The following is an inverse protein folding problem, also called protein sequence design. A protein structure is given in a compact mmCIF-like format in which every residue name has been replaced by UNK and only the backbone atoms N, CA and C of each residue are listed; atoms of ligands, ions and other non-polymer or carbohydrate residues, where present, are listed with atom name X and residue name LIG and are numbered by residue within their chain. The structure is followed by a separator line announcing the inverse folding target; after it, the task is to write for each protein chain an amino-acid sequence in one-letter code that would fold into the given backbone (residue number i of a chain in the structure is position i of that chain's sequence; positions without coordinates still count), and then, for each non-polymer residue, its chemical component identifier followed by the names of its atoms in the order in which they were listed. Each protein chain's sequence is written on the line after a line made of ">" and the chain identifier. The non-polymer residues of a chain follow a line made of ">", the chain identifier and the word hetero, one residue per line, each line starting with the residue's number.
data_IF_206376377307
#
_entry.id   IF_206376377307
#
_cell.length_a   1.000
_cell.length_b   1.000
_cell.length_c   1.000
_cell.angle_alpha   90.00
_cell.angle_beta   90.00
_cell.angle_gamma   90.00
#
_symmetry.space_group_name_H-M   'P 1'
#
loop_
_entity.id
_entity.type
_entity.pdbx_description
1 polymer ?
#
# COMPACT_ATOMS: atom_id res chain seq x y z
N UNK A 1 -46.71 -38.88 34.95
CA UNK A 1 -47.18 -38.37 34.26
C UNK A 1 -46.06 -37.50 33.22
N UNK A 2 -45.14 -38.29 32.36
CA UNK A 2 -46.26 -38.73 31.40
C UNK A 2 -47.07 -39.03 31.01
N UNK A 3 -47.01 -39.34 29.16
CA UNK A 3 -47.77 -39.12 28.17
C UNK A 3 -46.93 -38.40 27.10
N UNK A 4 -46.98 -38.24 25.61
CA UNK A 4 -47.26 -39.44 25.05
C UNK A 4 -45.75 -39.69 23.75
N UNK A 5 -46.04 -40.79 23.06
CA UNK A 5 -45.11 -41.25 21.85
C UNK A 5 -45.84 -41.97 20.98
N UNK A 6 -45.10 -42.20 20.28
CA UNK A 6 -43.85 -42.33 18.96
C UNK A 6 -44.16 -42.41 17.44
N UNK A 7 -42.61 -42.21 17.26
CA UNK A 7 -42.44 -43.16 15.29
C UNK A 7 -42.60 -42.20 14.15
N UNK A 8 -42.05 -42.31 13.25
CA UNK A 8 -41.18 -43.76 12.77
C UNK A 8 -39.93 -42.95 11.54
N UNK A 9 -39.08 -44.04 11.40
CA UNK A 9 -38.67 -44.54 10.09
C UNK A 9 -37.13 -43.57 9.77
N UNK A 10 -36.26 -44.18 8.76
CA UNK A 10 -35.64 -44.84 8.56
C UNK A 10 -35.74 -45.33 7.01
N UNK A 11 -35.05 -45.34 6.18
CA UNK A 11 -33.89 -46.27 5.84
C UNK A 11 -32.90 -46.18 4.52
N UNK A 12 -32.07 -46.71 4.10
CA UNK A 12 -31.50 -47.37 2.70
C UNK A 12 -30.98 -46.21 2.06
N UNK A 13 -29.78 -46.60 1.07
CA UNK A 13 -28.96 -47.61 0.85
C UNK A 13 -27.84 -46.64 -0.34
N UNK A 14 -27.11 -46.91 -0.84
CA UNK A 14 -26.12 -48.45 -0.66
C UNK A 14 -26.59 -49.15 -2.28
N UNK A 15 -25.13 -48.87 -3.08
CA UNK A 15 -24.72 -49.39 -4.53
C UNK A 15 -22.98 -49.22 -4.49
N UNK A 16 -22.85 -50.21 -5.10
CA UNK A 16 -21.35 -50.72 -5.18
C UNK A 16 -20.95 -51.32 -6.57
N UNK A 17 -19.94 -51.00 -7.15
CA UNK A 17 -19.20 -51.39 -8.20
C UNK A 17 -20.03 -51.16 -9.54
N UNK A 18 -19.39 -50.98 -10.78
CA UNK A 18 -17.91 -51.50 -10.68
C UNK A 18 -17.12 -51.81 -12.45
N UNK A 19 -16.10 -51.58 -12.82
CA UNK A 19 -15.84 -52.11 -13.72
C UNK A 19 -16.13 -52.04 -15.46
N UNK A 20 -15.34 -51.53 -16.49
CA UNK A 20 -15.11 -51.90 -17.61
C UNK A 20 -15.31 -50.87 -18.68
N UNK A 21 -13.94 -50.15 -19.30
CA UNK A 21 -13.12 -50.82 -20.34
C UNK A 21 -13.12 -50.80 -21.74
N UNK A 22 -12.99 -49.86 -22.15
CA UNK A 22 -12.02 -49.22 -23.83
C UNK A 22 -11.57 -47.86 -24.24
N UNK A 23 -10.08 -48.10 -24.03
CA UNK A 23 -9.25 -47.56 -25.24
C UNK A 23 -9.07 -46.76 -26.51
N UNK A 24 -8.32 -46.54 -26.88
CA UNK A 24 -7.54 -45.42 -27.38
C UNK A 24 -7.04 -44.16 -26.43
N UNK A 25 -5.89 -44.16 -26.11
CA UNK A 25 -4.75 -44.10 -26.93
C UNK A 25 -4.96 -42.82 -28.09
N UNK A 26 -4.27 -41.62 -28.06
CA UNK A 26 -3.24 -40.82 -28.91
C UNK A 26 -2.24 -40.16 -27.73
N UNK A 27 -1.20 -40.46 -27.86
CA UNK A 27 0.27 -39.97 -27.10
C UNK A 27 0.95 -38.89 -27.93
N UNK A 28 0.84 -37.66 -27.54
CA UNK A 28 1.84 -36.46 -27.85
C UNK A 28 2.15 -35.72 -26.94
N UNK A 29 3.53 -35.68 -27.07
CA UNK A 29 4.84 -34.59 -27.11
C UNK A 29 5.34 -33.94 -25.86
N UNK A 30 4.92 -34.54 -24.61
CA UNK A 30 5.98 -33.76 -23.82
C UNK A 30 7.29 -33.74 -24.54
N UNK A 31 8.20 -32.55 -24.68
CA UNK A 31 9.25 -32.87 -25.42
C UNK A 31 10.37 -32.31 -23.81
N UNK A 32 10.84 -32.76 -23.14
CA UNK A 32 12.14 -32.30 -22.54
C UNK A 32 13.42 -31.82 -23.18
N UNK A 33 13.36 -30.53 -23.67
CA UNK A 33 14.39 -30.05 -24.31
C UNK A 33 15.58 -29.45 -23.15
N UNK A 34 16.63 -30.78 -23.42
CA UNK A 34 17.98 -30.20 -23.03
C UNK A 34 18.21 -29.27 -22.30
N UNK A 35 19.38 -29.34 -20.90
CA UNK A 35 19.87 -28.36 -20.22
C UNK A 35 21.45 -28.40 -20.79
N UNK A 36 22.08 -28.53 -21.95
CA UNK A 36 22.99 -28.11 -21.76
C UNK A 36 23.70 -27.65 -23.35
N UNK A 37 23.56 -26.34 -23.58
CA UNK A 37 24.75 -25.78 -24.40
C UNK A 37 24.46 -24.48 -24.15
N UNK A 38 26.21 -23.45 -24.12
CA UNK A 38 26.05 -22.25 -24.03
C UNK A 38 26.93 -21.85 -25.33
N UNK A 39 26.47 -20.72 -25.62
CA UNK A 39 27.53 -19.84 -26.73
C UNK A 39 27.99 -18.98 -26.04
N UNK A 40 29.27 -18.60 -25.80
CA UNK A 40 30.04 -17.73 -25.18
C UNK A 40 30.25 -16.91 -26.39
N UNK A 41 29.15 -15.84 -26.75
CA UNK A 41 29.22 -14.87 -27.18
C UNK A 41 29.01 -13.25 -26.72
N UNK A 42 30.40 -12.39 -26.74
CA UNK A 42 30.58 -10.75 -26.01
C UNK A 42 28.85 -10.34 -26.65
N UNK A 43 28.19 -9.97 -25.66
CA UNK A 43 27.23 -8.67 -26.18
C UNK A 43 27.40 -7.69 -25.43
N UNK A 44 28.63 -6.96 -25.73
CA UNK A 44 28.61 -5.44 -25.00
C UNK A 44 27.56 -4.66 -25.28
N UNK A 45 27.32 -4.17 -23.81
CA UNK A 45 25.81 -3.59 -24.21
C UNK A 45 26.41 -2.00 -24.91
N UNK A 46 25.71 -2.51 -25.47
CA UNK A 46 25.16 -1.49 -26.75
C UNK A 46 24.22 -0.06 -26.59
N UNK A 47 24.85 0.27 -25.08
CA UNK A 47 24.13 1.96 -24.47
C UNK A 47 24.50 2.80 -26.10
N UNK A 48 23.94 2.65 -27.38
CA UNK A 48 24.15 3.65 -27.66
C UNK A 48 23.65 4.85 -27.01
N UNK A 49 23.83 5.96 -27.60
CA UNK A 49 24.25 7.50 -26.67
C UNK A 49 22.58 8.00 -26.35
N UNK A 50 22.87 8.17 -24.95
CA UNK A 50 21.66 8.63 -24.32
C UNK A 50 21.73 9.73 -24.69
N UNK A 51 20.90 10.80 -25.49
CA UNK A 51 21.24 11.71 -26.27
C UNK A 51 21.31 12.65 -25.24
N UNK A 52 21.89 13.89 -25.08
CA UNK A 52 22.11 14.79 -24.35
C UNK A 52 20.27 15.36 -24.73
N UNK A 53 19.87 15.19 -23.65
CA UNK A 53 17.80 15.39 -23.57
C UNK A 53 17.92 16.46 -22.53
N UNK A 54 18.39 17.67 -22.55
CA UNK A 54 18.89 18.72 -21.77
C UNK A 54 18.10 18.93 -20.62
N UNK A 55 18.06 19.29 -19.33
CA UNK A 55 17.81 19.39 -17.91
C UNK A 55 16.08 19.45 -17.84
N UNK A 56 16.21 20.36 -18.75
CA UNK A 56 14.44 20.11 -18.87
C UNK A 56 13.48 19.37 -18.92
N UNK A 57 13.89 18.23 -20.16
CA UNK A 57 13.86 17.17 -20.56
C UNK A 57 13.48 15.83 -19.33
N UNK A 58 14.38 15.81 -18.86
CA UNK A 58 14.70 14.60 -17.39
C UNK A 58 13.60 15.42 -16.10
N UNK A 59 13.40 16.91 -16.14
CA UNK A 59 12.66 17.50 -15.11
C UNK A 59 11.10 16.88 -15.72
N UNK A 60 10.47 16.98 -17.14
CA UNK A 60 9.61 16.53 -17.14
C UNK A 60 8.80 15.69 -17.17
N UNK A 61 10.28 14.34 -17.45
CA UNK A 61 10.07 12.90 -16.88
C UNK A 61 9.72 13.00 -15.36
N UNK A 62 10.19 13.25 -14.61
CA UNK A 62 10.38 13.41 -13.41
C UNK A 62 8.66 13.93 -12.62
N UNK A 63 8.88 15.16 -13.43
CA UNK A 63 7.25 15.47 -12.92
C UNK A 63 5.54 14.60 -13.76
N UNK A 64 6.31 14.07 -14.74
CA UNK A 64 4.97 13.14 -15.34
C UNK A 64 4.97 12.04 -14.43
N UNK A 65 5.96 11.39 -14.19
CA UNK A 65 5.93 10.21 -12.75
C UNK A 65 5.27 10.70 -11.57
N UNK A 66 5.57 11.50 -11.02
CA UNK A 66 5.08 12.00 -9.79
C UNK A 66 3.67 12.42 -9.93
N UNK A 67 3.35 13.25 -11.10
CA UNK A 67 1.77 13.52 -11.32
C UNK A 67 1.31 11.74 -11.58
N UNK A 68 1.69 10.71 -12.28
CA UNK A 68 1.11 9.68 -12.71
C UNK A 68 0.93 8.32 -11.15
N UNK A 69 2.36 8.71 -10.36
CA UNK A 69 1.63 8.05 -9.31
C UNK A 69 0.73 8.99 -7.87
N UNK A 70 0.80 10.30 -8.34
CA UNK A 70 -0.07 11.33 -7.31
C UNK A 70 -1.60 11.00 -7.89
N UNK A 71 -2.11 11.14 -9.06
CA UNK A 71 -3.12 10.50 -9.55
C UNK A 71 -3.62 9.09 -9.01
N UNK A 72 -2.84 8.22 -9.45
CA UNK A 72 -2.41 6.41 -8.55
C UNK A 72 -2.96 6.46 -7.57
N UNK A 73 -2.56 7.54 -6.05
CA UNK A 73 -2.68 7.16 -4.96
C UNK A 73 -3.61 7.71 -4.75
N UNK A 74 -4.72 8.68 -5.42
CA UNK A 74 -5.64 9.15 -5.24
C UNK A 74 -7.02 8.59 -5.58
N UNK A 75 -6.87 7.48 -6.69
CA UNK A 75 -7.86 6.64 -7.20
C UNK A 75 -8.81 5.73 -6.07
N UNK A 76 -9.76 6.29 -6.24
CA UNK A 76 -10.31 5.42 -5.21
C UNK A 76 -10.62 4.07 -5.58
N UNK A 77 -10.24 3.43 -7.12
CA UNK A 77 -10.29 2.29 -7.12
C UNK A 77 -9.01 1.42 -7.13
N UNK A 78 -7.89 2.18 -6.86
CA UNK A 78 -6.82 1.56 -6.71
C UNK A 78 -6.46 1.44 -4.88
N UNK A 79 -7.18 2.19 -4.23
CA UNK A 79 -7.68 2.47 -2.88
C UNK A 79 -8.54 1.17 -2.14
N UNK A 80 -9.39 1.28 -3.01
CA UNK A 80 -10.17 -0.15 -3.14
C UNK A 80 -9.63 -1.47 -3.36
N UNK A 81 -8.57 -1.45 -4.22
CA UNK A 81 -7.92 -2.69 -4.67
C UNK A 81 -7.22 -2.85 -3.53
N UNK A 82 -6.10 -1.96 -3.13
CA UNK A 82 -5.21 -2.36 -2.26
C UNK A 82 -5.87 -2.61 -0.69
N UNK A 83 -6.88 -2.27 -0.25
CA UNK A 83 -7.81 -2.38 0.58
C UNK A 83 -8.18 -4.04 0.96
N UNK A 84 -8.91 -4.33 -0.27
CA UNK A 84 -9.17 -6.08 -0.61
C UNK A 84 -8.10 -6.81 -0.55
N UNK A 85 -6.65 -6.39 -0.98
CA UNK A 85 -5.78 -7.36 -1.18
C UNK A 85 -5.16 -7.43 0.20
N UNK A 86 -5.24 -6.13 1.38
CA UNK A 86 -5.08 -6.47 2.82
C UNK A 86 -5.99 -7.16 3.57
N UNK A 87 -7.18 -7.55 2.88
CA UNK A 87 -8.41 -8.17 3.92
C UNK A 87 -8.97 -7.23 4.50
N UNK A 88 -8.46 -5.79 4.03
CA UNK A 88 -9.24 -4.82 5.63
C UNK A 88 -10.70 -4.91 5.10
N UNK A 89 -11.55 -4.81 6.38
CA UNK A 89 -12.95 -4.73 6.31
C UNK A 89 -13.23 -3.17 6.58
N UNK A 90 -12.20 -2.38 5.68
CA UNK A 90 -12.75 -0.74 6.14
C UNK A 90 -12.20 0.06 4.39
N UNK A 91 -13.64 0.95 4.84
CA UNK A 91 -13.46 2.10 3.67
C UNK A 91 -12.20 2.77 3.68
N UNK A 92 -11.66 3.25 2.35
CA UNK A 92 -10.34 3.82 1.50
C UNK A 92 -10.21 5.52 2.94
N UNK A 93 -11.70 6.37 3.33
CA UNK A 93 -11.40 6.82 4.17
C UNK A 93 -11.05 6.83 5.92
N UNK A 94 -11.49 5.71 6.15
CA UNK A 94 -11.33 5.17 7.54
C UNK A 94 -9.62 4.72 7.96
N UNK A 95 -9.35 4.20 6.49
CA UNK A 95 -8.00 4.16 6.33
C UNK A 95 -7.00 5.37 6.51
N UNK A 96 -7.52 6.40 5.79
CA UNK A 96 -6.76 7.49 6.03
C UNK A 96 -7.03 7.76 7.31
N UNK A 97 -7.98 7.84 8.13
CA UNK A 97 -8.02 8.26 9.66
C UNK A 97 -6.72 7.35 10.52
N UNK A 98 -6.80 6.31 10.01
CA UNK A 98 -6.04 5.08 10.67
C UNK A 98 -4.38 5.52 10.84
N UNK A 99 -4.54 5.84 9.24
CA UNK A 99 -2.98 6.34 9.30
C UNK A 99 -2.38 7.43 10.00
N UNK A 100 -3.55 8.30 9.88
CA UNK A 100 -3.11 9.55 10.87
C UNK A 100 -2.92 9.09 11.74
N UNK A 101 -3.95 8.35 12.81
CA UNK A 101 -3.69 8.59 14.00
C UNK A 101 -2.52 7.73 14.54
N UNK A 102 -2.20 6.72 13.58
CA UNK A 102 -1.18 5.85 14.12
C UNK A 102 0.51 6.81 14.18
N UNK A 103 0.18 7.54 13.10
CA UNK A 103 1.47 9.05 12.75
C UNK A 103 1.44 9.97 14.30
N UNK A 104 0.50 10.27 14.61
CA UNK A 104 0.28 11.48 15.61
C UNK A 104 0.35 10.65 17.03
N UNK A 105 -0.17 9.73 17.14
CA UNK A 105 -0.74 9.20 18.15
C UNK A 105 -1.81 9.70 18.94
N UNK A 106 -1.89 9.79 19.94
CA UNK A 106 -2.88 10.20 20.79
C UNK A 106 -3.93 11.18 20.04
N UNK A 107 -5.00 10.97 19.14
CA UNK A 107 -5.81 12.51 19.17
C UNK A 107 -7.07 12.36 19.04
N UNK A 108 -7.58 13.63 19.16
CA UNK A 108 -8.89 13.61 19.45
C UNK A 108 -10.07 14.08 17.80
N UNK A 109 -11.30 13.36 18.44
CA UNK A 109 -12.29 13.66 17.04
C UNK A 109 -12.18 15.24 16.77
N UNK A 110 -11.89 16.60 17.37
CA UNK A 110 -11.77 17.42 17.22
C UNK A 110 -10.63 17.84 16.14
N UNK A 111 -9.24 17.12 16.72
CA UNK A 111 -8.43 17.26 15.79
C UNK A 111 -8.23 16.78 14.59
N UNK A 112 -8.93 15.87 13.96
CA UNK A 112 -9.08 15.10 12.71
C UNK A 112 -9.62 15.73 12.13
N UNK A 113 -11.02 16.41 12.60
CA UNK A 113 -11.91 17.24 11.41
C UNK A 113 -11.19 18.64 11.48
N UNK A 114 -10.43 19.19 11.97
CA UNK A 114 -9.71 20.56 12.05
C UNK A 114 -8.37 20.16 10.90
N UNK A 115 -7.85 18.76 10.95
CA UNK A 115 -6.68 18.44 10.23
C UNK A 115 -6.85 18.18 8.71
N UNK A 116 -8.53 17.53 8.73
CA UNK A 116 -8.82 16.65 7.20
C UNK A 116 -9.57 17.85 6.55
N UNK A 117 -10.04 18.63 7.12
CA UNK A 117 -10.75 19.78 6.74
C UNK A 117 -11.96 19.41 6.63
N UNK A 118 -12.93 18.21 7.93
CA UNK A 118 -13.65 17.30 7.62
C UNK A 118 -14.60 18.26 8.86
N UNK A 119 -16.09 17.91 8.28
CA UNK A 119 -17.50 18.19 9.73
C UNK A 119 -16.98 17.26 10.77
N UNK A 120 -17.52 17.45 12.28
CA UNK A 120 -17.21 16.42 13.10
C UNK A 120 -18.19 15.45 12.89
N UNK A 121 -19.08 15.13 12.11
CA UNK A 121 -20.66 14.42 11.50
C UNK A 121 -20.14 12.88 10.43
N UNK A 122 -18.86 13.77 9.83
CA UNK A 122 -18.28 13.13 8.57
C UNK A 122 -16.91 12.53 9.10
N UNK A 123 -16.22 12.90 10.25
CA UNK A 123 -15.25 12.39 11.42
C UNK A 123 -15.95 10.87 11.96
N UNK A 124 -17.03 11.42 12.48
CA UNK A 124 -17.38 10.41 13.24
C UNK A 124 -18.08 9.19 12.45
N UNK A 125 -18.71 9.56 11.51
CA UNK A 125 -18.83 8.43 10.21
C UNK A 125 -17.67 7.32 9.86
N UNK A 126 -16.53 8.03 9.95
CA UNK A 126 -14.95 7.38 9.30
C UNK A 126 -14.57 6.98 10.09
N UNK A 127 -14.86 7.20 11.39
CA UNK A 127 -14.06 6.45 12.86
C UNK A 127 -14.95 5.05 13.17
N UNK A 128 -16.32 4.92 12.69
CA UNK A 128 -17.32 4.19 13.57
C UNK A 128 -16.56 2.71 12.69
N UNK A 129 -16.52 2.47 11.65
CA UNK A 129 -15.86 1.11 11.11
C UNK A 129 -14.06 1.07 11.68
N UNK A 130 -13.62 2.07 12.63
CA UNK A 130 -12.03 1.57 13.31
C UNK A 130 -12.83 1.39 14.63
N UNK A 131 -13.60 1.51 14.89
CA UNK A 131 -14.30 1.58 16.36
C UNK A 131 -14.69 -0.22 16.19
N UNK A 132 -15.49 -0.02 15.31
CA UNK A 132 -16.61 -1.21 15.29
C UNK A 132 -15.32 -2.85 14.87
N UNK A 133 -14.75 -2.45 14.36
CA UNK A 133 -13.16 -3.41 13.54
C UNK A 133 -11.92 -3.76 14.65
N UNK A 134 -12.70 -2.85 15.72
CA UNK A 134 -11.10 -2.84 16.93
C UNK A 134 -9.59 -2.21 16.50
N UNK A 135 -9.73 -1.46 15.56
CA UNK A 135 -8.54 -0.88 15.00
C UNK A 135 -7.99 0.36 15.80
N UNK A 136 -9.15 0.74 16.46
CA UNK A 136 -8.92 2.04 17.03
C UNK A 136 -9.53 1.66 18.41
N UNK A 137 -8.33 2.12 19.33
CA UNK A 137 -8.80 2.34 20.91
C UNK A 137 -9.75 3.44 21.41
N UNK A 138 -10.45 4.21 22.12
CA UNK A 138 -10.81 5.41 22.59
C UNK A 138 -10.69 5.17 24.40
N UNK A 139 -10.12 6.18 25.08
CA UNK A 139 -9.71 6.74 25.92
C UNK A 139 -10.61 7.90 26.58
N UNK A 140 -11.05 8.21 27.63
CA UNK A 140 -11.18 9.61 28.29
C UNK A 140 -9.81 10.77 28.22
N UNK A 141 -9.66 11.86 27.92
CA UNK A 141 -8.57 12.32 28.28
C UNK A 141 -8.89 12.41 29.99
N UNK A 142 -7.55 12.72 30.67
CA UNK A 142 -7.07 12.63 31.72
C UNK A 142 -7.49 14.27 32.03
N UNK A 143 -6.86 15.12 31.16
CA UNK A 143 -7.52 16.67 31.38
C UNK A 143 -9.04 16.89 31.00
N UNK A 144 -9.74 16.49 30.62
CA UNK A 144 -11.17 16.31 30.54
C UNK A 144 -11.76 15.27 29.90
N UNK A 145 -12.57 14.87 30.75
CA UNK A 145 -13.89 13.41 30.40
C UNK A 145 -14.74 14.07 29.57
N UNK A 146 -14.76 14.97 28.79
CA UNK A 146 -15.64 15.12 27.78
C UNK A 146 -14.93 15.23 26.54
N UNK A 147 -13.62 15.37 26.47
CA UNK A 147 -12.59 14.56 25.31
C UNK A 147 -12.45 13.29 25.49
N UNK A 148 -12.19 12.74 24.30
CA UNK A 148 -12.15 11.31 23.97
C UNK A 148 -10.75 11.18 23.28
N UNK A 149 -9.61 10.68 23.48
CA UNK A 149 -8.70 10.13 22.54
C UNK A 149 -8.40 9.12 22.20
N UNK A 150 -8.19 9.13 20.97
CA UNK A 150 -8.05 8.21 19.93
C UNK A 150 -6.47 7.59 19.53
N UNK A 151 -6.50 6.30 19.96
CA UNK A 151 -5.09 5.50 19.42
C UNK A 151 -5.22 4.00 18.62
N UNK A 152 -4.15 3.56 17.60
CA UNK A 152 -4.06 2.87 17.06
C UNK A 152 -4.78 1.10 18.10
N UNK A 153 -5.12 0.45 17.71
CA UNK A 153 -4.56 -1.26 18.38
C UNK A 153 -3.32 -1.70 17.59
N UNK A 154 -2.90 -2.66 18.48
CA UNK A 154 -2.14 -3.34 17.90
C UNK A 154 -2.91 -4.35 16.32
N UNK A 155 -4.54 -4.25 15.81
CA UNK A 155 -5.27 -4.99 15.24
C UNK A 155 -5.10 -3.97 14.14
N UNK A 156 -5.31 -2.23 14.59
CA UNK A 156 -5.12 -1.54 13.68
C UNK A 156 -3.72 -1.35 13.03
N UNK A 157 -2.13 -1.63 14.08
CA UNK A 157 -1.04 -1.47 13.43
C UNK A 157 -0.62 -2.46 12.44
N UNK A 158 -1.41 -4.05 12.85
CA UNK A 158 -0.99 -4.91 12.14
C UNK A 158 -1.80 -4.80 10.85
N UNK A 159 -2.71 -4.09 10.34
CA UNK A 159 -3.77 -3.81 9.13
C UNK A 159 -3.16 -2.64 8.66
N UNK A 160 -2.24 -1.52 9.31
CA UNK A 160 -1.58 -0.88 8.58
C UNK A 160 -0.70 -1.37 8.23
N UNK A 161 0.71 -2.36 8.58
CA UNK A 161 1.06 -3.57 8.24
C UNK A 161 0.66 -3.49 6.83
N UNK A 162 -0.55 -4.90 6.78
CA UNK A 162 -0.95 -5.52 5.92
C UNK A 162 -1.12 -4.87 4.49
N UNK A 163 -1.58 -3.29 4.93
CA UNK A 163 -1.85 -2.42 3.42
C UNK A 163 -0.40 -1.89 3.14
N UNK A 164 0.81 -1.93 3.96
CA UNK A 164 1.72 -1.59 3.47
C UNK A 164 2.78 -2.91 2.33
N UNK A 165 2.42 -3.74 3.01
CA UNK A 165 3.31 -4.98 2.25
C UNK A 165 2.36 -5.27 1.05
N UNK A 166 1.17 -5.06 0.66
CA UNK A 166 0.36 -5.08 -0.58
C UNK A 166 0.91 -4.07 -1.15
N UNK A 167 1.71 -3.05 -0.47
CA UNK A 167 2.26 -1.65 -1.62
C UNK A 167 3.87 -1.57 -1.72
N UNK A 168 4.33 -2.63 -1.07
CA UNK A 168 5.60 -2.72 -1.44
C UNK A 168 5.69 -4.40 -2.26
N UNK A 169 4.58 -4.90 -2.46
CA UNK A 169 4.79 -5.92 -3.56
C UNK A 169 4.53 -5.40 -4.49
N UNK A 170 3.10 -4.19 -4.79
CA UNK A 170 3.32 -3.79 -6.01
C UNK A 170 4.17 -3.00 -6.82
N UNK A 171 5.18 -2.12 -6.00
CA UNK A 171 6.28 -2.29 -5.77
C UNK A 171 7.06 -3.06 -6.84
N UNK A 172 7.95 -4.25 -6.07
CA UNK A 172 8.53 -5.14 -6.20
C UNK A 172 8.79 -5.60 -7.78
N UNK A 173 7.06 -5.88 -8.39
CA UNK A 173 6.46 -6.32 -9.52
C UNK A 173 7.12 -4.87 -10.16
N UNK A 174 6.51 -3.67 -10.15
CA UNK A 174 7.07 -2.97 -10.85
C UNK A 174 8.83 -2.33 -11.07
N UNK A 175 9.65 -2.67 -10.37
CA UNK A 175 10.92 -2.94 -10.05
C UNK A 175 11.64 -4.45 -10.43
N UNK A 176 10.77 -5.36 -11.04
CA UNK A 176 11.64 -6.76 -11.06
C UNK A 176 12.58 -7.20 -11.78
N UNK A 177 12.75 -6.00 -13.00
CA UNK A 177 14.01 -6.14 -14.07
C UNK A 177 14.99 -5.04 -13.57
N UNK A 178 15.17 -4.57 -12.10
CA UNK A 178 15.73 -3.70 -11.47
C UNK A 178 17.11 -5.05 -10.52
N UNK A 179 18.22 -4.56 -11.04
CA UNK A 179 19.12 -5.43 -10.06
C UNK A 179 19.57 -4.53 -8.65
N UNK A 180 19.77 -5.24 -7.83
CA UNK A 180 19.89 -4.97 -6.39
C UNK A 180 20.79 -3.65 -6.05
N UNK A 181 21.32 -3.51 -7.13
CA UNK A 181 22.11 -1.95 -7.00
C UNK A 181 21.37 -1.10 -7.18
N UNK A 182 20.20 -1.11 -8.62
CA UNK A 182 19.77 -0.13 -9.00
C UNK A 182 18.73 0.55 -8.15
N UNK A 183 18.15 -0.67 -7.78
CA UNK A 183 16.68 -0.50 -6.54
C UNK A 183 17.21 0.38 -5.48
N UNK A 184 18.38 0.01 -5.07
CA UNK A 184 19.19 0.72 -4.14
C UNK A 184 19.45 2.20 -4.43
N UNK A 185 20.09 2.57 -5.98
CA UNK A 185 20.22 3.72 -6.19
C UNK A 185 19.39 4.65 -6.34
N UNK A 186 18.21 3.72 -7.00
CA UNK A 186 16.74 4.67 -7.03
C UNK A 186 16.26 5.20 -5.75
N UNK A 187 16.43 4.17 -4.75
CA UNK A 187 15.59 4.58 -3.24
C UNK A 187 16.71 6.23 -2.97
N UNK A 188 18.04 6.30 -2.47
CA UNK A 188 18.64 7.17 -2.82
C UNK A 188 18.20 8.22 -3.40
N UNK A 189 18.19 8.53 -4.85
CA UNK A 189 17.63 9.48 -5.42
C UNK A 189 16.22 9.77 -4.78
N UNK A 190 15.22 9.18 -5.08
CA UNK A 190 14.04 8.99 -4.49
C UNK A 190 14.00 9.23 -3.14
N UNK A 191 15.13 9.71 -2.31
CA UNK A 191 15.12 9.74 -0.69
C UNK A 191 15.47 11.02 -0.90
N UNK A 192 16.74 11.65 -1.81
CA UNK A 192 17.29 13.31 -1.70
C UNK A 192 16.33 14.03 -2.54
N UNK A 193 15.63 13.28 -3.51
CA UNK A 193 14.46 14.36 -3.77
C UNK A 193 12.97 14.44 -2.99
N UNK A 194 12.92 13.45 -1.90
CA UNK A 194 12.16 13.80 -0.60
C UNK A 194 12.21 14.77 0.35
N UNK A 195 13.61 14.77 0.58
CA UNK A 195 13.95 15.77 1.32
C UNK A 195 14.25 17.44 0.72
N UNK A 196 14.69 17.16 -0.63
CA UNK A 196 14.51 18.64 -1.09
C UNK A 196 12.78 18.88 -1.38
N UNK A 197 12.11 18.33 -1.36
CA UNK A 197 10.68 18.63 -1.81
C UNK A 197 10.10 18.98 -0.04
N UNK A 198 10.47 18.50 1.06
CA UNK A 198 9.92 18.63 2.25
C UNK A 198 10.93 19.95 3.12
N UNK A 199 12.18 20.46 2.75
CA UNK A 199 12.98 21.32 2.77
C UNK A 199 12.74 22.67 2.12
N UNK A 200 11.79 22.41 1.11
CA UNK A 200 11.55 23.66 -0.05
C UNK A 200 10.41 24.41 0.74
N UNK A 201 10.68 26.24 0.15
CA UNK A 201 10.17 27.02 1.16
C UNK A 201 8.89 27.46 -0.23
N UNK A 202 7.96 28.48 0.10
CA UNK A 202 6.91 28.73 -1.06
C UNK A 202 7.32 30.47 -0.72
N UNK A 203 7.36 30.74 -1.92
CA UNK A 203 7.91 32.13 -2.12
C UNK A 203 6.12 33.05 -2.62
N UNK A 204 6.30 34.39 -2.05
CA UNK A 204 5.01 35.20 -2.19
C UNK A 204 3.90 34.89 -3.41
N UNK A 205 4.83 34.12 -4.84
CA UNK A 205 4.07 33.86 -6.09
C UNK A 205 3.53 32.41 -5.98
N UNK A 206 3.59 31.79 -4.74
CA UNK A 206 3.30 30.17 -4.73
C UNK A 206 4.13 29.47 -5.20
N UNK A 207 5.25 29.67 -5.66
CA UNK A 207 6.36 28.59 -6.17
C UNK A 207 7.14 28.31 -5.36
N UNK A 208 7.60 26.82 -5.66
CA UNK A 208 8.76 26.35 -4.82
C UNK A 208 10.30 26.75 -4.73
N UNK A 209 10.83 27.31 -3.69
CA UNK A 209 12.00 28.15 -3.67
C UNK A 209 13.04 27.54 -2.73
N UNK A 210 14.26 27.42 -3.14
CA UNK A 210 15.20 26.38 -2.09
C UNK A 210 15.11 26.85 -0.70
N UNK A 211 15.54 26.21 0.04
CA UNK A 211 15.81 26.26 1.87
C UNK A 211 17.05 27.66 1.64
N UNK A 212 16.74 28.87 2.43
CA UNK A 212 17.33 30.17 3.01
C UNK A 212 18.55 29.44 3.05
N UNK A 213 19.61 29.18 2.44
CA UNK A 213 20.77 29.23 2.85
C UNK A 213 21.57 29.76 3.87
N UNK A 214 21.29 29.62 5.17
CA UNK A 214 22.35 30.33 6.54
C UNK A 214 23.42 30.36 6.21
N UNK A 215 23.63 32.02 5.93
CA UNK A 215 25.46 32.42 5.35
C UNK A 215 25.93 32.14 6.51
N UNK A 216 26.44 31.00 7.16
CA UNK A 216 27.62 30.63 7.67
C UNK A 216 29.13 31.64 6.96
N UNK A 217 29.01 32.81 7.33
CA UNK A 217 30.23 34.03 7.32
C UNK A 217 30.97 33.44 8.51
N UNK A 218 31.96 32.81 8.34
CA UNK A 218 32.96 32.24 9.04
C UNK A 218 33.85 33.50 8.88
N UNK A 219 33.47 34.02 9.64
CA UNK A 219 34.92 35.38 9.43
C UNK A 219 36.15 34.61 10.47
N UNK A 220 36.88 33.82 9.84
CA UNK A 220 38.26 33.90 10.13
C UNK A 220 39.25 35.25 10.01
N UNK A 221 39.64 35.59 11.34
CA UNK A 221 40.38 36.60 11.71
C UNK A 221 41.93 35.96 12.09
#
# INVERSE_FOLDING_TARGET
>A
MDRDDPAARGGAGGLTGGLGSDRGDDSDGVSCVDASQKPDQGLEPDQGPVADQGPDQDLARIHEFIELVGLAARSPRQRERMLRAAGAPITGASLTLLRWIARHGSATSSDLARWLDLDQSTVSRQLRPLEEHRLVSRSADGADRRVARLAPTEHGEALLAAVREVGLHDIGVALDGFTAAERRHLAELLDRMRVGMLDAQVDPTGRSVPPARKSCAVDFS
#
